data_IF_583449082823
#
_entry.id   IF_583449082823
#
_cell.length_a   1.000
_cell.length_b   1.000
_cell.length_c   1.000
_cell.angle_alpha   90.00
_cell.angle_beta   90.00
_cell.angle_gamma   90.00
#
_symmetry.space_group_name_H-M   'P 1'
#
loop_
_entity.id
_entity.type
_entity.pdbx_description
1 polymer ?
#
# COMPACT_ATOMS: atom_id res chain seq x y z
N UNK A 1 2.02 -15.53 37.79
CA UNK A 1 1.86 -15.59 37.06
C UNK A 1 1.06 -16.61 36.26
N UNK A 2 0.95 -17.67 36.31
CA UNK A 2 0.18 -19.11 36.04
C UNK A 2 -1.10 -18.49 35.86
N UNK A 3 -1.87 -17.34 35.77
CA UNK A 3 -3.47 -16.92 35.61
C UNK A 3 -3.19 -16.17 33.90
N UNK A 4 -2.23 -16.10 33.48
CA UNK A 4 -1.79 -15.53 32.00
C UNK A 4 -2.14 -16.52 30.72
N UNK A 5 -3.16 -15.94 30.53
CA UNK A 5 -3.38 -16.85 29.49
C UNK A 5 -2.08 -17.84 28.48
N UNK A 6 -1.80 -16.75 28.33
CA UNK A 6 -0.80 -18.17 27.48
C UNK A 6 0.07 -19.10 28.07
N UNK A 7 0.33 -18.66 29.31
CA UNK A 7 1.16 -19.46 30.20
C UNK A 7 -0.29 -20.40 30.71
N UNK A 8 -0.84 -20.32 31.17
CA UNK A 8 -2.01 -21.40 31.31
C UNK A 8 -2.57 -22.16 30.20
N UNK A 9 -2.57 -21.79 28.91
CA UNK A 9 -2.62 -22.52 27.85
C UNK A 9 -1.73 -23.49 27.52
N UNK A 10 -0.67 -22.91 27.54
CA UNK A 10 0.98 -23.96 27.91
C UNK A 10 0.81 -25.04 28.94
N UNK A 11 0.29 -24.82 30.34
CA UNK A 11 0.21 -25.48 31.57
C UNK A 11 -1.04 -26.98 31.13
N UNK A 12 -1.67 -26.14 30.74
CA UNK A 12 -2.77 -27.24 30.62
C UNK A 12 -2.62 -28.43 29.35
N UNK A 13 -1.88 -28.54 28.59
CA UNK A 13 -0.91 -29.41 27.34
C UNK A 13 -0.07 -30.47 27.95
N UNK A 14 0.04 -30.24 29.66
CA UNK A 14 0.68 -30.59 29.94
C UNK A 14 0.39 -31.91 30.99
N UNK A 15 1.21 -32.92 31.49
CA UNK A 15 0.31 -33.72 32.43
C UNK A 15 0.60 -32.90 33.57
N UNK A 16 -0.71 -33.05 34.56
CA UNK A 16 -0.79 -32.78 35.84
C UNK A 16 0.58 -32.38 36.62
N UNK A 17 1.61 -33.41 36.85
CA UNK A 17 2.59 -33.29 37.75
C UNK A 17 3.29 -32.39 37.15
N UNK A 18 3.48 -31.96 36.04
CA UNK A 18 4.91 -31.32 35.26
C UNK A 18 4.02 -29.94 35.28
N UNK A 19 2.41 -29.57 35.61
CA UNK A 19 1.73 -28.33 35.72
C UNK A 19 2.19 -27.71 36.83
N UNK A 20 2.41 -28.50 37.95
CA UNK A 20 2.77 -27.74 39.37
C UNK A 20 4.38 -27.90 39.58
N UNK A 21 5.06 -28.12 38.30
CA UNK A 21 6.83 -28.74 38.91
C UNK A 21 7.30 -26.91 38.43
N UNK A 22 6.52 -25.82 37.64
CA UNK A 22 7.09 -24.75 37.23
C UNK A 22 7.30 -23.78 38.47
N UNK A 23 8.49 -23.37 38.42
CA UNK A 23 8.74 -22.08 40.04
C UNK A 23 7.74 -20.55 38.98
N UNK A 24 8.01 -19.77 39.86
CA UNK A 24 7.11 -18.25 39.18
C UNK A 24 8.63 -17.52 38.39
N UNK A 25 9.45 -17.97 37.93
CA UNK A 25 10.78 -17.50 38.36
C UNK A 25 10.84 -18.37 36.13
N UNK A 26 10.67 -19.12 36.28
CA UNK A 26 11.01 -20.25 35.11
C UNK A 26 9.39 -19.41 34.27
N UNK A 27 8.24 -19.34 35.24
CA UNK A 27 6.87 -18.88 34.56
C UNK A 27 7.58 -17.60 33.48
N UNK A 28 7.87 -16.66 34.28
CA UNK A 28 7.99 -15.53 34.42
C UNK A 28 9.12 -15.23 33.16
N UNK A 29 10.17 -15.96 33.14
CA UNK A 29 11.70 -16.28 31.57
C UNK A 29 10.38 -16.66 30.61
N UNK A 30 9.43 -17.84 30.63
CA UNK A 30 8.29 -18.72 29.70
C UNK A 30 7.57 -17.48 29.05
N UNK A 31 7.07 -16.22 29.67
CA UNK A 31 6.34 -15.48 29.67
C UNK A 31 6.74 -14.58 28.55
N UNK A 32 7.94 -14.14 28.63
CA UNK A 32 8.75 -13.31 27.81
C UNK A 32 9.15 -14.75 26.90
N UNK A 33 9.53 -15.53 26.59
CA UNK A 33 10.43 -16.19 25.77
C UNK A 33 8.65 -16.61 24.70
N UNK A 34 7.44 -16.80 25.37
CA UNK A 34 6.85 -17.20 24.50
C UNK A 34 6.27 -16.07 23.41
N UNK A 35 6.83 -14.61 23.91
CA UNK A 35 5.98 -13.18 23.62
C UNK A 35 4.68 -13.09 23.33
N UNK A 36 4.73 -12.61 24.86
CA UNK A 36 2.99 -12.48 24.99
C UNK A 36 2.96 -11.27 23.97
N UNK A 37 3.35 -11.23 22.14
CA UNK A 37 2.67 -11.00 21.40
C UNK A 37 1.67 -11.89 20.98
N UNK A 38 0.60 -11.81 21.08
CA UNK A 38 -0.61 -12.37 20.63
C UNK A 38 -0.47 -12.07 19.11
N UNK A 39 -0.10 -13.17 18.38
CA UNK A 39 0.25 -13.41 17.13
C UNK A 39 -0.87 -12.53 16.36
N UNK A 40 -0.55 -11.82 16.06
CA UNK A 40 -1.69 -10.58 15.30
C UNK A 40 -2.49 -11.31 14.98
N UNK A 41 -4.02 -10.91 15.26
CA UNK A 41 -5.22 -11.32 14.08
C UNK A 41 -4.83 -10.88 13.06
N UNK A 42 -4.72 -11.73 11.55
CA UNK A 42 -3.86 -11.03 10.72
C UNK A 42 -5.70 -10.89 10.13
N UNK A 43 -5.92 -9.29 9.65
CA UNK A 43 -7.44 -8.77 9.46
C UNK A 43 -7.46 -9.81 8.43
N UNK A 44 -7.15 -10.78 7.81
CA UNK A 44 -7.75 -10.82 6.57
C UNK A 44 -6.83 -12.72 6.71
N UNK A 45 -7.03 -13.87 6.91
CA UNK A 45 -6.67 -15.10 7.02
C UNK A 45 -7.63 -16.01 6.15
N UNK A 46 -7.48 -15.74 4.93
CA UNK A 46 -8.88 -16.87 4.17
C UNK A 46 -7.83 -18.34 3.50
N UNK A 47 -8.23 -18.99 4.62
CA UNK A 47 -7.68 -20.52 4.27
C UNK A 47 -8.81 -21.50 3.48
N UNK A 48 -8.53 -22.08 2.25
CA UNK A 48 -9.43 -22.78 1.65
C UNK A 48 -8.88 -23.68 0.82
N UNK A 49 -10.14 -25.08 0.46
CA UNK A 49 -9.54 -25.98 -0.70
C UNK A 49 -10.18 -25.92 -1.56
N UNK A 50 -9.79 -25.86 -2.76
CA UNK A 50 -10.67 -26.62 -4.07
C UNK A 50 -9.92 -27.83 -4.41
N UNK A 51 -11.58 -28.49 -4.66
CA UNK A 51 -10.62 -30.24 -5.31
C UNK A 51 -11.36 -29.76 -6.80
N UNK A 52 -10.41 -30.28 -7.51
CA UNK A 52 -10.21 -30.44 -8.80
C UNK A 52 -10.09 -31.41 -9.38
N UNK A 53 -11.26 -32.71 -10.32
CA UNK A 53 -11.04 -33.89 -10.16
C UNK A 53 -9.86 -34.79 -9.01
N UNK A 54 -9.45 -35.58 -9.31
CA UNK A 54 -9.11 -36.34 -8.28
C UNK A 54 -8.09 -35.58 -7.42
N UNK A 55 -7.82 -34.41 -7.14
CA UNK A 55 -6.68 -33.81 -6.17
C UNK A 55 -7.51 -32.62 -5.44
N UNK A 56 -7.19 -32.10 -4.53
CA UNK A 56 -7.40 -31.23 -3.83
C UNK A 56 -6.11 -30.58 -3.68
N UNK A 57 -6.18 -29.19 -3.67
CA UNK A 57 -5.39 -27.74 -3.77
C UNK A 57 -5.72 -27.27 -2.53
N UNK A 58 -4.95 -26.89 -1.53
CA UNK A 58 -4.95 -25.82 -0.77
C UNK A 58 -4.31 -25.05 -1.34
N UNK A 59 -5.26 -23.77 -0.64
CA UNK A 59 -4.29 -22.43 -1.24
C UNK A 59 -4.86 -21.14 0.85
N UNK A 60 -3.88 -20.83 0.81
CA UNK A 60 -4.00 -19.53 2.03
C UNK A 60 -3.68 -18.05 1.45
N UNK A 61 -4.57 -17.12 1.60
CA UNK A 61 -4.55 -16.18 1.54
C UNK A 61 -4.36 -15.39 2.89
N UNK A 62 -3.19 -14.53 3.06
CA UNK A 62 -3.30 -13.90 3.96
C UNK A 62 -3.09 -12.41 3.80
N UNK A 63 -3.80 -11.42 4.15
CA UNK A 63 -3.29 -9.82 3.68
C UNK A 63 -3.60 -9.04 5.27
N UNK A 64 -3.03 -8.29 5.15
CA UNK A 64 -3.02 -6.97 6.13
C UNK A 64 -2.04 -6.10 6.27
N UNK A 65 -2.53 -4.87 6.90
CA UNK A 65 -1.45 -3.95 6.74
C UNK A 65 -0.07 -4.02 7.27
N UNK A 66 1.00 -4.03 6.68
CA UNK A 66 2.30 -3.81 7.01
C UNK A 66 2.31 -2.28 8.08
N UNK A 67 2.69 -3.12 9.08
CA UNK A 67 3.29 -2.28 10.33
C UNK A 67 4.42 -1.81 10.38
N UNK A 68 5.38 -2.79 9.58
CA UNK A 68 7.13 -2.71 9.30
C UNK A 68 7.39 -1.09 8.85
N UNK A 69 8.31 -0.92 9.42
CA UNK A 69 9.10 0.52 8.49
C UNK A 69 9.38 -0.25 7.42
N UNK A 70 8.92 0.81 6.21
CA UNK A 70 9.73 0.53 4.97
C UNK A 70 10.66 0.37 5.03
N UNK A 71 11.04 -0.78 3.99
CA UNK A 71 11.95 -0.62 3.36
C UNK A 71 12.90 -0.21 2.81
N UNK A 72 14.28 0.11 2.95
CA UNK A 72 15.13 0.85 2.51
C UNK A 72 14.52 0.51 0.74
N UNK A 73 14.51 -0.06 0.19
CA UNK A 73 13.86 -0.21 -1.52
C UNK A 73 12.56 0.41 -1.28
N UNK A 74 11.30 0.23 -0.56
CA UNK A 74 10.24 0.41 -0.72
C UNK A 74 9.92 2.07 -0.40
N UNK A 75 10.84 2.36 0.32
CA UNK A 75 11.51 4.12 0.53
C UNK A 75 11.72 5.07 -1.11
N UNK A 76 12.92 3.91 -1.31
CA UNK A 76 12.99 4.68 -3.01
C UNK A 76 12.14 4.71 -4.11
N UNK A 77 11.21 3.33 -3.88
CA UNK A 77 10.15 3.38 -5.00
C UNK A 77 9.24 3.96 -5.00
N UNK A 78 8.95 4.51 -3.37
CA UNK A 78 7.53 5.50 -3.01
C UNK A 78 8.24 7.33 -3.61
N UNK A 79 9.16 7.10 -3.10
CA UNK A 79 10.17 8.46 -3.89
C UNK A 79 10.20 8.66 -5.71
N UNK A 80 10.16 7.41 -5.92
CA UNK A 80 10.34 7.60 -7.30
C UNK A 80 9.13 7.44 -8.34
N UNK A 81 8.17 7.44 -7.64
CA UNK A 81 6.37 7.31 -8.20
C UNK A 81 6.10 8.64 -7.74
N UNK A 82 6.44 9.08 -6.54
CA UNK A 82 5.88 10.26 -6.33
C UNK A 82 6.55 11.48 -6.99
N UNK A 83 7.50 11.37 -7.67
CA UNK A 83 8.56 12.51 -8.05
C UNK A 83 8.10 12.09 -9.61
N UNK A 84 7.94 10.71 -10.13
CA UNK A 84 6.94 11.03 -11.65
C UNK A 84 5.71 11.27 -11.85
N UNK A 85 4.52 11.41 -10.28
CA UNK A 85 3.67 11.95 -10.59
C UNK A 85 3.67 13.83 -10.51
N UNK A 86 4.58 13.79 -9.83
CA UNK A 86 5.03 15.39 -9.60
C UNK A 86 5.42 15.86 -10.70
N UNK A 87 6.29 15.44 -10.95
CA UNK A 87 6.43 15.94 -12.70
C UNK A 87 5.76 16.12 -13.80
N UNK A 88 4.97 14.72 -13.85
CA UNK A 88 3.92 14.61 -14.81
C UNK A 88 3.00 15.61 -14.57
N UNK A 89 2.47 16.13 -13.74
CA UNK A 89 1.38 16.59 -13.21
C UNK A 89 1.70 18.18 -13.47
N UNK A 90 3.43 18.77 -13.15
CA UNK A 90 3.75 20.25 -13.45
C UNK A 90 3.61 19.81 -15.06
N UNK A 91 4.56 19.24 -15.89
CA UNK A 91 4.60 19.29 -17.48
C UNK A 91 3.21 19.29 -17.75
N UNK A 92 1.89 18.52 -17.47
CA UNK A 92 0.57 18.82 -17.95
C UNK A 92 0.35 20.50 -17.61
N UNK A 93 0.71 20.67 -16.09
CA UNK A 93 0.04 22.20 -15.94
C UNK A 93 0.99 23.29 -17.25
N UNK A 94 1.70 22.76 -17.11
CA UNK A 94 3.02 23.88 -17.80
C UNK A 94 2.25 23.82 -19.37
N UNK A 95 2.32 22.82 -19.91
CA UNK A 95 1.08 22.69 -21.36
C UNK A 95 -0.07 23.23 -21.25
N UNK A 96 -0.80 23.11 -20.55
CA UNK A 96 -2.23 23.55 -20.63
C UNK A 96 -1.77 24.83 -20.42
N UNK A 97 -1.11 25.42 -19.59
CA UNK A 97 -0.86 26.93 -19.44
C UNK A 97 -0.66 27.70 -20.39
N UNK A 98 0.79 27.06 -21.70
CA UNK A 98 0.87 27.81 -22.53
C UNK A 98 0.05 27.73 -23.84
N UNK A 99 -0.86 26.33 -23.31
CA UNK A 99 -1.80 25.74 -24.41
C UNK A 99 -2.73 27.20 -24.39
N UNK A 100 -3.36 27.51 -23.00
CA UNK A 100 -4.42 28.60 -23.09
C UNK A 100 -3.75 30.19 -23.16
N UNK A 101 -2.37 30.36 -23.14
CA UNK A 101 -1.98 31.65 -23.20
C UNK A 101 -1.54 31.53 -24.52
N UNK A 102 -1.20 30.66 -25.80
CA UNK A 102 -1.48 30.71 -27.17
C UNK A 102 -3.13 31.02 -27.28
N UNK A 103 -3.94 30.45 -26.77
CA UNK A 103 -5.45 30.96 -27.38
C UNK A 103 -5.64 32.22 -26.95
N UNK A 104 -5.39 32.59 -26.25
CA UNK A 104 -5.78 34.56 -25.64
C UNK A 104 -4.76 34.91 -26.58
N UNK A 105 -3.70 34.87 -26.89
CA UNK A 105 -2.77 36.09 -27.83
C UNK A 105 -3.08 35.32 -29.33
N UNK A 106 -3.31 34.43 -29.72
CA UNK A 106 -4.22 34.03 -30.60
C UNK A 106 -6.08 35.03 -30.83
N UNK A 107 -6.44 35.00 -30.03
CA UNK A 107 -7.71 35.40 -29.31
C UNK A 107 -7.59 37.43 -29.47
N UNK A 108 -6.82 37.45 -29.26
CA UNK A 108 -6.10 39.12 -29.42
C UNK A 108 -5.84 39.54 -30.52
N UNK A 109 -5.22 38.64 -31.59
CA UNK A 109 -4.79 39.12 -33.11
C UNK A 109 -3.85 39.39 -33.03
N UNK A 110 -2.60 38.84 -32.17
CA UNK A 110 -1.10 39.45 -31.55
C UNK A 110 -0.52 38.19 -32.67
N UNK A 111 -0.06 38.86 -34.06
CA UNK A 111 1.37 38.04 -34.75
C UNK A 111 2.84 38.07 -33.83
N UNK A 112 3.05 36.61 -33.32
CA UNK A 112 4.39 36.84 -33.36
C UNK A 112 5.34 36.00 -33.94
N UNK A 113 4.94 35.44 -34.92
CA UNK A 113 5.67 34.98 -36.17
C UNK A 113 5.05 35.14 -37.58
N UNK A 114 5.07 35.77 -38.28
CA UNK A 114 4.76 36.24 -39.62
C UNK A 114 4.82 35.02 -40.35
N UNK A 115 3.61 34.51 -40.80
CA UNK A 115 3.07 33.33 -41.22
C UNK A 115 3.44 31.98 -41.27
N UNK A 116 3.63 31.81 -39.87
CA UNK A 116 3.07 30.86 -38.73
C UNK A 116 2.12 30.78 -37.82
N UNK A 117 0.86 29.51 -37.80
CA UNK A 117 0.23 29.60 -37.00
C UNK A 117 -0.07 27.86 -36.62
N UNK A 118 -0.28 27.41 -35.76
CA UNK A 118 -0.30 26.22 -34.99
C UNK A 118 -1.53 25.77 -35.14
N UNK A 119 -3.13 25.96 -36.26
CA UNK A 119 -4.14 26.05 -36.65
C UNK A 119 -4.98 25.59 -35.18
N UNK A 120 -4.65 25.48 -34.10
CA UNK A 120 -5.17 24.97 -33.35
C UNK A 120 -6.55 26.03 -32.51
N UNK A 121 -6.02 27.22 -32.87
CA UNK A 121 -7.32 28.56 -32.43
C UNK A 121 -8.11 28.59 -33.94
N UNK A 122 -7.88 28.30 -34.74
CA UNK A 122 -8.69 28.25 -36.26
C UNK A 122 -9.87 26.95 -35.63
N UNK A 123 -9.24 25.88 -35.45
CA UNK A 123 -9.85 24.43 -34.95
C UNK A 123 -10.72 24.78 -33.71
N UNK A 124 -10.22 26.03 -32.35
CA UNK A 124 -10.92 25.93 -31.47
C UNK A 124 -12.06 27.18 -32.12
N UNK A 125 -12.14 27.81 -33.07
CA UNK A 125 -13.07 28.92 -33.15
C UNK A 125 -14.52 28.54 -33.75
N UNK A 126 -13.67 27.64 -35.02
CA UNK A 126 -14.94 26.28 -35.34
C UNK A 126 -15.61 25.23 -35.07
N UNK A 127 -15.32 24.45 -33.70
CA UNK A 127 -15.60 23.80 -32.98
C UNK A 127 -16.56 24.28 -31.38
N UNK A 128 -16.02 25.64 -30.90
CA UNK A 128 -15.70 25.71 -29.68
C UNK A 128 -16.75 27.18 -29.53
N UNK A 129 -16.62 27.76 -30.46
CA UNK A 129 -16.87 29.01 -30.07
C UNK A 129 -18.20 29.29 -31.55
N UNK A 130 -17.88 28.78 -32.46
CA UNK A 130 -19.11 28.84 -33.71
C UNK A 130 -19.12 30.05 -33.91
#
# INVERSE_FOLDING_TARGET
MREDPAIRSLLERMPDSVQHSFTEEQLANLRVALGARSWGKHQIDFRSTISFFSYRYYYVFVAGRNRRELSRSEKRRNLLIQSLLMSGFLTFCSLMGLLLLYLIKSAMGIDLFPNFSLGIWSWFKENILG
#
